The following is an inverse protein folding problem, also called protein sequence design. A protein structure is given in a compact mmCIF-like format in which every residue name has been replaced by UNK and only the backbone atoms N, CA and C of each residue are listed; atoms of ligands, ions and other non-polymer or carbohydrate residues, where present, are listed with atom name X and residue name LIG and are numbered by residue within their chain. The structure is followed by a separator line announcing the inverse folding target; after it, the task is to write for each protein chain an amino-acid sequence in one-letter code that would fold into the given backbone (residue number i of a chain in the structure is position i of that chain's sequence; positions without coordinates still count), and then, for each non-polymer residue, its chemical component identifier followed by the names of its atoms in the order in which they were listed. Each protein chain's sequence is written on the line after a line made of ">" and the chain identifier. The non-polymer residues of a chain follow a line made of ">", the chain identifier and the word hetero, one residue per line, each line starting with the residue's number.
data_IF_264074426751
#
_entry.id   IF_264074426751
#
_cell.length_a   1.000
_cell.length_b   1.000
_cell.length_c   1.000
_cell.angle_alpha   90.00
_cell.angle_beta   90.00
_cell.angle_gamma   90.00
#
_symmetry.space_group_name_H-M   'P 1'
#
loop_
_entity.id
_entity.type
_entity.pdbx_description
1 polymer ?
#
# COMPACT_ATOMS: atom_id res chain seq x y z
N UNK A 1 20.96 -24.74 72.16
CA UNK A 1 21.61 -24.15 71.44
C UNK A 1 20.47 -23.72 70.29
N UNK A 2 20.63 -22.76 69.72
CA UNK A 2 19.26 -22.33 69.14
C UNK A 2 20.01 -22.17 67.75
N UNK A 3 19.73 -22.90 66.39
CA UNK A 3 20.40 -22.40 65.30
C UNK A 3 19.51 -21.42 64.57
N UNK A 4 19.92 -20.77 64.26
CA UNK A 4 19.39 -19.69 63.72
C UNK A 4 19.73 -19.60 62.03
N UNK A 5 18.22 -20.02 61.18
CA UNK A 5 18.35 -19.94 60.00
C UNK A 5 18.15 -18.67 59.35
N UNK A 6 19.56 -18.26 58.55
CA UNK A 6 19.96 -17.00 57.49
C UNK A 6 18.74 -16.90 56.36
N UNK A 7 17.56 -16.72 55.68
CA UNK A 7 16.75 -16.49 54.97
C UNK A 7 18.05 -15.82 53.20
N UNK A 8 18.29 -16.78 52.60
CA UNK A 8 18.90 -15.15 51.32
C UNK A 8 17.72 -14.44 50.94
N UNK A 9 18.04 -12.96 51.17
CA UNK A 9 16.98 -12.24 50.57
C UNK A 9 17.91 -12.19 49.12
N UNK A 10 17.01 -11.75 47.43
CA UNK A 10 17.38 -11.92 46.77
C UNK A 10 16.95 -10.51 46.31
N UNK A 11 17.68 -9.42 45.94
CA UNK A 11 18.02 -8.43 45.21
C UNK A 11 17.06 -7.45 44.46
N UNK A 12 16.98 -6.69 44.79
CA UNK A 12 15.86 -5.43 44.08
C UNK A 12 16.03 -6.08 42.70
N UNK A 13 14.25 -6.20 42.39
CA UNK A 13 14.18 -6.12 40.98
C UNK A 13 13.43 -5.05 40.79
N UNK A 14 14.31 -3.73 40.28
CA UNK A 14 13.83 -2.98 40.02
C UNK A 14 12.82 -2.80 38.22
N UNK A 15 12.22 -3.44 38.86
CA UNK A 15 10.52 -3.21 37.89
C UNK A 15 10.70 -1.46 37.30
N UNK A 16 11.23 -1.53 36.04
CA UNK A 16 11.12 -0.35 35.55
C UNK A 16 9.59 -0.58 34.99
N UNK A 17 9.11 0.48 35.59
CA UNK A 17 7.13 0.88 35.25
C UNK A 17 7.04 0.52 33.55
N UNK A 18 6.76 -0.43 32.88
CA UNK A 18 6.02 -0.39 31.82
C UNK A 18 5.63 0.32 31.39
N UNK A 19 5.60 1.18 30.76
CA UNK A 19 4.58 2.64 30.11
C UNK A 19 3.57 2.05 29.12
N UNK A 20 2.49 1.92 29.66
CA UNK A 20 1.50 1.14 28.65
C UNK A 20 1.40 2.24 27.83
N UNK A 21 2.00 1.50 26.67
CA UNK A 21 1.87 2.49 25.13
C UNK A 21 0.14 2.55 25.43
N UNK A 22 -0.62 2.92 25.17
CA UNK A 22 -1.88 2.67 24.28
C UNK A 22 -1.82 2.34 23.87
N UNK A 23 -2.83 1.36 23.37
CA UNK A 23 -2.87 0.03 21.87
C UNK A 23 -3.22 1.48 20.64
N UNK A 24 -2.11 1.42 20.10
CA UNK A 24 -2.39 2.02 18.89
C UNK A 24 -3.02 1.63 18.06
N UNK A 25 -4.71 1.80 17.85
CA UNK A 25 -6.08 0.94 17.16
C UNK A 25 -5.00 1.00 15.77
N UNK A 26 -5.56 -0.15 16.09
CA UNK A 26 -4.40 -0.67 14.18
C UNK A 26 -5.92 -0.14 13.02
N UNK A 27 -6.41 0.63 13.31
CA UNK A 27 -7.23 1.45 12.28
C UNK A 27 -6.60 3.12 11.83
N UNK A 28 -5.38 3.27 13.11
CA UNK A 28 -5.15 5.06 12.90
C UNK A 28 -4.19 4.93 11.97
N UNK A 29 -3.16 4.17 11.98
CA UNK A 29 -2.10 3.79 10.17
C UNK A 29 -3.31 3.88 9.30
N UNK A 30 -4.13 2.89 8.77
CA UNK A 30 -4.62 2.85 7.78
C UNK A 30 -5.51 4.27 7.65
N UNK A 31 -6.26 5.18 8.52
CA UNK A 31 -6.30 6.20 8.09
C UNK A 31 -5.75 6.92 7.79
N UNK A 32 -4.63 7.45 8.17
CA UNK A 32 -3.56 8.13 8.08
C UNK A 32 -2.97 8.11 6.80
N UNK A 33 -2.77 6.76 5.94
CA UNK A 33 -2.91 6.19 4.90
C UNK A 33 -3.44 7.10 3.59
N UNK A 34 -4.87 7.06 4.14
CA UNK A 34 -5.74 7.78 2.71
C UNK A 34 -5.52 9.24 2.82
N UNK A 35 -4.58 9.88 3.72
CA UNK A 35 -4.37 11.41 4.05
C UNK A 35 -3.13 11.45 3.24
N UNK A 36 -2.37 10.36 2.83
CA UNK A 36 -1.08 10.77 2.42
C UNK A 36 -0.93 11.29 0.66
N UNK A 37 -0.38 12.29 0.95
CA UNK A 37 -0.28 12.88 -0.55
C UNK A 37 0.86 13.04 -0.97
N UNK A 38 2.03 12.36 -0.32
CA UNK A 38 3.54 11.88 -0.42
C UNK A 38 4.23 11.27 -0.21
N UNK A 39 4.68 10.24 -0.80
CA UNK A 39 5.70 8.64 -0.79
C UNK A 39 6.05 8.62 0.29
N UNK A 40 6.98 10.21 1.40
CA UNK A 40 8.02 9.83 2.23
C UNK A 40 6.67 9.54 3.62
N UNK A 41 5.63 10.55 3.52
CA UNK A 41 4.51 9.91 4.65
C UNK A 41 4.21 8.12 4.55
N UNK A 42 3.54 7.65 3.39
CA UNK A 42 3.65 6.37 3.14
C UNK A 42 4.69 5.35 3.99
N UNK A 43 6.05 6.09 3.59
CA UNK A 43 7.26 5.41 4.03
C UNK A 43 7.22 5.49 5.99
N UNK A 44 7.01 6.35 6.09
CA UNK A 44 6.86 6.80 7.61
C UNK A 44 5.86 5.73 8.52
N UNK A 45 4.91 5.63 7.86
CA UNK A 45 3.55 4.79 8.29
C UNK A 45 4.15 3.30 8.12
N UNK A 46 4.62 3.27 6.88
CA UNK A 46 5.03 1.79 6.86
C UNK A 46 6.05 1.23 8.27
N UNK A 47 6.90 2.00 8.31
CA UNK A 47 7.66 1.63 9.22
C UNK A 47 7.27 1.68 10.39
N UNK A 48 6.05 2.38 10.94
CA UNK A 48 5.84 2.19 12.41
C UNK A 48 4.77 0.92 12.00
N UNK A 49 4.26 0.56 10.96
CA UNK A 49 3.47 -0.87 10.95
C UNK A 49 4.30 -2.07 11.06
N UNK A 50 5.51 -1.92 10.44
CA UNK A 50 6.62 -3.57 10.74
C UNK A 50 7.22 -2.66 12.32
N UNK A 51 7.26 -1.63 13.02
CA UNK A 51 7.66 -1.48 14.58
C UNK A 51 6.55 -2.30 15.44
N UNK A 52 4.98 -2.03 14.96
CA UNK A 52 4.10 -2.37 15.59
C UNK A 52 3.52 -3.56 15.52
N UNK A 53 4.43 -4.55 13.99
CA UNK A 53 3.75 -5.64 14.02
C UNK A 53 2.48 -6.30 13.70
N UNK A 54 1.97 -4.73 12.99
CA UNK A 54 0.79 -4.56 12.36
C UNK A 54 1.11 -4.69 10.81
N UNK A 55 1.97 -5.15 10.22
CA UNK A 55 2.40 -5.21 9.00
C UNK A 55 2.12 -7.07 8.40
N UNK A 56 2.49 -7.71 9.92
CA UNK A 56 1.69 -9.03 9.74
C UNK A 56 0.32 -9.43 9.26
N UNK A 57 -0.71 -8.29 9.81
CA UNK A 57 -2.39 -8.62 9.51
C UNK A 57 -2.08 -8.24 7.95
N UNK A 58 -2.69 -9.29 7.37
CA UNK A 58 -2.91 -9.93 5.63
C UNK A 58 -3.99 -8.12 5.36
N UNK A 59 -4.88 -7.53 5.83
CA UNK A 59 -5.51 -6.59 5.68
C UNK A 59 -4.72 -5.41 5.56
N UNK A 60 -3.64 -5.13 6.93
CA UNK A 60 -3.02 -3.79 6.57
C UNK A 60 -2.16 -3.81 5.71
N UNK A 61 -1.32 -5.14 5.51
CA UNK A 61 0.08 -5.13 4.94
C UNK A 61 -0.90 -5.23 2.76
N UNK A 62 -1.97 -5.34 2.72
CA UNK A 62 -3.02 -5.44 1.61
C UNK A 62 -3.05 -3.42 1.23
N UNK A 63 -3.47 -3.33 2.23
CA UNK A 63 -3.49 -1.12 2.13
C UNK A 63 -2.75 -0.82 1.67
N UNK A 64 -1.60 -1.53 2.31
CA UNK A 64 0.03 -0.65 1.90
C UNK A 64 0.53 -0.84 0.86
N UNK A 65 0.45 -1.86 0.00
CA UNK A 65 0.61 -2.45 -0.58
C UNK A 65 -0.25 -2.15 -2.12
N UNK A 66 -1.22 -1.87 -1.59
CA UNK A 66 -2.36 -0.82 -2.49
C UNK A 66 -1.96 0.26 -2.86
N UNK A 67 -1.83 1.26 -1.67
CA UNK A 67 -1.63 2.62 -1.46
C UNK A 67 0.50 2.65 -2.58
N UNK A 68 1.10 1.87 -2.54
CA UNK A 68 2.58 1.94 -3.12
C UNK A 68 2.17 1.65 -4.58
N UNK A 69 1.21 0.71 -5.09
CA UNK A 69 1.25 0.10 -6.53
C UNK A 69 0.48 0.62 -7.39
N UNK A 70 -0.94 1.26 -6.44
CA UNK A 70 -1.96 1.90 -7.18
C UNK A 70 -2.21 2.96 -7.41
N UNK A 71 -1.05 3.98 -6.23
CA UNK A 71 -1.64 5.18 -6.24
C UNK A 71 -0.33 6.62 -6.94
N UNK A 72 -1.22 7.69 -6.61
CA UNK A 72 -0.33 8.20 -7.89
C UNK A 72 1.14 8.34 -7.71
N UNK A 73 0.91 8.95 -6.14
CA UNK A 73 2.96 8.91 -5.25
C UNK A 73 3.56 7.77 -4.80
N UNK A 74 2.90 6.24 -5.03
CA UNK A 74 3.38 5.01 -5.34
C UNK A 74 4.63 4.76 -5.50
N UNK A 75 4.91 3.74 -5.45
CA UNK A 75 6.35 3.32 -5.21
C UNK A 75 6.17 1.63 -6.22
N UNK A 76 6.66 1.19 -6.99
CA UNK A 76 6.38 -0.31 -6.90
C UNK A 76 7.49 -0.96 -6.52
N UNK A 77 8.59 -0.53 -6.43
CA UNK A 77 9.90 -0.62 -5.11
C UNK A 77 9.82 -1.14 -3.84
N UNK A 78 8.73 0.10 -3.19
CA UNK A 78 8.18 0.18 -1.88
C UNK A 78 7.49 -1.00 -1.97
N UNK A 79 6.46 -1.18 -2.96
CA UNK A 79 5.35 -2.40 -2.58
C UNK A 79 6.21 -3.53 -3.08
N UNK A 80 6.94 -3.59 -3.42
CA UNK A 80 7.78 -5.06 -3.41
C UNK A 80 8.44 -5.67 -1.85
N UNK A 81 8.90 -4.19 -1.21
CA UNK A 81 9.33 -4.62 0.03
C UNK A 81 8.28 -4.59 1.22
N UNK A 82 6.69 -3.99 1.12
CA UNK A 82 5.92 -4.70 2.04
C UNK A 82 6.09 -6.31 1.72
N UNK A 83 5.77 -7.17 0.11
CA UNK A 83 5.76 -8.49 0.27
C UNK A 83 6.68 -8.90 1.26
N UNK A 84 8.42 -8.19 0.81
CA UNK A 84 9.24 -8.90 1.67
C UNK A 84 9.17 -8.70 2.67
N UNK A 85 8.73 -8.57 3.49
CA UNK A 85 8.91 -7.87 4.97
C UNK A 85 7.58 -8.81 5.56
N UNK A 86 6.89 -9.79 4.66
CA UNK A 86 5.95 -10.68 4.78
C UNK A 86 6.79 -11.92 4.68
N UNK A 87 6.32 -13.04 6.16
CA UNK A 87 7.16 -14.19 5.72
C UNK A 87 6.06 -14.95 4.78
N UNK A 88 5.17 -14.92 4.85
CA UNK A 88 3.68 -16.03 4.28
C UNK A 88 2.72 -14.79 3.41
N UNK A 89 3.86 -13.99 2.20
CA UNK A 89 2.75 -12.91 1.47
C UNK A 89 1.22 -13.62 0.93
N UNK A 90 -0.37 -13.39 1.10
CA UNK A 90 -1.08 -13.37 0.82
C UNK A 90 -1.12 -13.37 -0.87
N UNK A 91 -1.88 -14.18 -1.80
CA UNK A 91 -1.59 -14.14 -3.32
C UNK A 91 -2.22 -12.95 -3.91
N UNK A 92 -3.41 -11.97 -2.95
CA UNK A 92 -3.72 -10.93 -3.08
C UNK A 92 -2.95 -10.00 -3.16
N UNK A 93 -1.79 -9.71 -2.80
CA UNK A 93 -0.19 -8.80 -2.53
C UNK A 93 0.15 -9.25 -3.61
N UNK A 94 0.39 -10.11 -4.28
CA UNK A 94 0.89 -10.51 -5.19
C UNK A 94 0.61 -9.79 -6.49
N UNK A 95 -0.71 -9.92 -6.28
CA UNK A 95 -2.14 -9.62 -7.40
C UNK A 95 -1.99 -8.06 -7.32
N UNK A 96 -2.04 -7.42 -6.19
CA UNK A 96 -2.31 -6.18 -6.12
C UNK A 96 -0.61 -5.33 -7.27
N UNK A 97 0.40 -5.87 -6.42
CA UNK A 97 1.80 -5.47 -7.04
C UNK A 97 1.83 -5.43 -8.56
N UNK A 98 1.85 -6.66 -8.95
CA UNK A 98 1.54 -7.10 -10.39
C UNK A 98 0.25 -5.99 -11.64
N UNK A 99 -0.39 -6.00 -10.66
CA UNK A 99 -1.49 -4.89 -11.29
C UNK A 99 -0.98 -3.48 -11.44
N UNK A 100 0.06 -2.57 -10.46
CA UNK A 100 0.75 -1.85 -10.11
C UNK A 100 1.42 -1.68 -11.06
N UNK A 101 2.29 -2.85 -11.83
CA UNK A 101 3.13 -3.08 -12.70
C UNK A 101 2.24 -2.83 -14.49
N UNK A 102 1.25 -3.24 -14.36
CA UNK A 102 0.54 -3.15 -15.54
C UNK A 102 -0.31 -2.07 -16.04
N UNK A 103 -0.46 -0.79 -14.28
CA UNK A 103 -0.78 0.21 -14.43
C UNK A 103 0.12 1.10 -14.88
N UNK A 104 1.65 0.81 -14.75
CA UNK A 104 2.50 2.03 -14.74
C UNK A 104 3.37 1.37 -16.12
N UNK A 105 2.97 0.89 -16.90
CA UNK A 105 3.67 0.08 -18.18
C UNK A 105 2.65 -0.08 -19.10
N UNK A 106 1.60 0.35 -19.17
CA UNK A 106 0.46 0.98 -19.55
C UNK A 106 0.35 2.26 -19.90
N UNK A 107 1.25 2.92 -20.73
CA UNK A 107 1.39 4.46 -21.13
C UNK A 107 0.12 5.33 -22.54
N UNK A 108 -0.38 3.88 -22.98
CA UNK A 108 -0.74 4.12 -24.59
C UNK A 108 -1.67 3.76 -24.61
N UNK A 109 -2.85 3.73 -24.03
CA UNK A 109 -4.64 2.96 -24.30
C UNK A 109 -5.55 4.06 -23.97
N UNK A 110 -5.47 5.31 -23.51
CA UNK A 110 -6.15 6.22 -23.41
C UNK A 110 -6.37 7.69 -23.78
N UNK A 111 -4.98 7.98 -24.22
CA UNK A 111 -4.72 9.59 -25.19
C UNK A 111 -5.53 9.69 -26.48
N UNK A 112 -5.31 7.88 -27.02
CA UNK A 112 -5.82 8.23 -28.86
C UNK A 112 -7.28 8.22 -29.02
N UNK A 113 -8.20 7.99 -28.16
CA UNK A 113 -9.55 8.01 -28.50
C UNK A 113 -10.15 9.91 -28.62
N UNK A 114 -9.35 10.44 -27.95
CA UNK A 114 -9.87 12.18 -28.24
C UNK A 114 -9.77 12.86 -29.24
N UNK A 115 -8.32 12.20 -30.23
CA UNK A 115 -8.78 13.06 -31.52
C UNK A 115 -10.16 12.83 -32.34
N UNK A 116 -11.18 13.31 -32.43
CA UNK A 116 -12.16 13.71 -33.16
C UNK A 116 -11.89 12.93 -34.60
N UNK A 117 -13.31 12.05 -34.58
CA UNK A 117 -13.79 11.27 -36.18
C UNK A 117 -14.18 13.14 -36.85
N UNK A 118 -13.42 13.92 -36.93
CA UNK A 118 -13.85 15.01 -38.11
C UNK A 118 -12.80 14.94 -39.35
N UNK A 119 -13.43 14.19 -40.14
CA UNK A 119 -13.42 14.00 -41.27
C UNK A 119 -14.22 13.15 -42.10
N UNK A 120 -15.51 13.31 -42.34
CA UNK A 120 -16.32 13.24 -43.47
C UNK A 120 -15.76 13.39 -44.87
N UNK A 121 -15.33 12.63 -45.79
CA UNK A 121 -14.74 12.95 -47.16
C UNK A 121 -16.03 13.46 -47.74
N UNK A 122 -15.97 14.82 -48.26
CA UNK A 122 -17.11 15.54 -49.02
C UNK A 122 -16.65 15.27 -50.36
N UNK A 123 -16.99 13.72 -50.97
CA UNK A 123 -16.93 13.45 -52.29
C UNK A 123 -18.05 12.23 -52.62
N UNK A 124 -19.40 12.32 -52.70
CA UNK A 124 -20.12 11.78 -53.21
C UNK A 124 -20.93 12.65 -54.34
N UNK A 125 -20.81 13.48 -55.18
CA UNK A 125 -21.32 14.01 -55.78
C UNK A 125 -20.21 13.52 -57.23
N UNK A 126 -21.44 12.65 -58.04
CA UNK A 126 -21.71 11.69 -58.85
C UNK A 126 -22.69 10.71 -58.69
N UNK A 127 -24.17 11.19 -59.36
CA UNK A 127 -24.20 9.75 -60.30
C UNK A 127 -25.28 10.79 -60.83
N UNK A 128 -25.44 10.36 -62.46
CA UNK A 128 -26.15 11.19 -63.75
C UNK A 128 -27.74 10.89 -63.38
N UNK A 129 -28.33 11.96 -63.39
CA UNK A 129 -29.68 11.34 -63.65
C UNK A 129 -30.22 11.02 -65.20
N UNK A 130 -30.86 9.46 -64.66
CA UNK A 130 -31.13 9.31 -65.97
C UNK A 130 -32.73 9.98 -66.50
N UNK A 131 -32.62 10.34 -67.54
CA UNK A 131 -33.64 11.25 -68.59
C UNK A 131 -34.39 10.03 -69.01
N UNK A 132 -35.72 9.53 -68.48
CA UNK A 132 -36.25 9.33 -69.32
C UNK A 132 -37.81 9.79 -68.65
#
# INVERSE_FOLDING_TARGET
>A
MSSVTLEPQPFLKTTLPAAKRPPLSQNTNLSLLHLCKHLQEAVQIHALMIKSSQITDPYSAGRIAEFYALSGPGSLRDAEKVRLSLQHPPIFIYNTIMRGYLNKEAPLKASDFSTSPSSIPSNLIDSPSPSL
#
